data_IF_528295050628
#
_entry.id   IF_528295050628
#
_cell.length_a   1.000
_cell.length_b   1.000
_cell.length_c   1.000
_cell.angle_alpha   90.00
_cell.angle_beta   90.00
_cell.angle_gamma   90.00
#
_symmetry.space_group_name_H-M   'P 1'
#
loop_
_entity.id
_entity.type
_entity.pdbx_description
1 polymer ?
#
# COMPACT_ATOMS: atom_id res chain seq x y z
N UNK A 1 -59.22 -20.68 -23.48
CA UNK A 1 -58.73 -20.90 -22.61
C UNK A 1 -57.03 -21.08 -23.47
N UNK A 2 -56.14 -19.98 -23.89
CA UNK A 2 -55.10 -19.36 -24.11
C UNK A 2 -53.98 -20.82 -24.26
N UNK A 3 -53.32 -20.95 -25.80
CA UNK A 3 -52.26 -21.46 -25.73
C UNK A 3 -51.08 -19.93 -25.33
N UNK A 4 -50.11 -20.43 -24.78
CA UNK A 4 -49.21 -19.16 -25.07
C UNK A 4 -47.72 -19.72 -25.32
N UNK A 5 -46.83 -19.29 -25.86
CA UNK A 5 -45.48 -19.40 -25.73
C UNK A 5 -45.05 -20.52 -27.24
N UNK A 6 -44.22 -20.18 -27.64
CA UNK A 6 -43.65 -19.02 -28.21
C UNK A 6 -42.63 -19.77 -29.76
N UNK A 7 -42.64 -18.29 -30.39
CA UNK A 7 -42.03 -18.17 -31.59
C UNK A 7 -40.11 -17.98 -31.53
N UNK A 8 -39.10 -18.87 -31.78
CA UNK A 8 -38.40 -18.87 -31.74
C UNK A 8 -37.51 -18.63 -33.06
N UNK A 9 -37.56 -17.50 -33.50
CA UNK A 9 -37.02 -17.22 -34.78
C UNK A 9 -35.32 -16.96 -34.60
N UNK A 10 -34.45 -18.49 -34.89
CA UNK A 10 -32.98 -17.82 -34.87
C UNK A 10 -32.52 -17.35 -36.28
N UNK A 11 -32.49 -16.23 -35.82
CA UNK A 11 -31.31 -15.21 -36.56
C UNK A 11 -29.90 -14.90 -36.75
N UNK A 12 -29.82 -16.37 -37.93
CA UNK A 12 -28.27 -16.85 -38.30
C UNK A 12 -27.42 -15.04 -38.69
N UNK A 13 -26.65 -14.85 -38.25
CA UNK A 13 -25.46 -14.01 -38.09
C UNK A 13 -24.23 -14.43 -38.59
N UNK A 14 -23.84 -15.01 -39.92
CA UNK A 14 -22.63 -15.42 -39.74
C UNK A 14 -21.57 -14.03 -39.91
N UNK A 15 -20.71 -14.47 -38.95
CA UNK A 15 -19.51 -13.08 -38.92
C UNK A 15 -18.01 -14.46 -39.73
N UNK A 16 -17.54 -13.71 -40.29
CA UNK A 16 -16.63 -14.13 -40.94
C UNK A 16 -15.23 -13.75 -40.01
N UNK A 17 -14.76 -14.32 -39.25
CA UNK A 17 -13.91 -13.89 -38.39
C UNK A 17 -12.56 -14.29 -39.10
N UNK A 18 -11.61 -13.58 -39.03
CA UNK A 18 -10.04 -14.02 -39.31
C UNK A 18 -9.18 -15.10 -38.70
N UNK A 19 -8.72 -16.05 -38.59
CA UNK A 19 -8.07 -16.57 -38.13
C UNK A 19 -6.63 -16.04 -37.47
N UNK A 20 -6.67 -15.44 -36.79
CA UNK A 20 -4.98 -15.15 -36.46
C UNK A 20 -4.26 -16.15 -35.21
N UNK A 21 -3.68 -16.84 -35.49
CA UNK A 21 -3.12 -17.82 -34.46
C UNK A 21 -2.38 -16.88 -33.51
N UNK A 22 -3.24 -17.20 -32.35
CA UNK A 22 -2.22 -16.90 -31.30
C UNK A 22 -0.54 -17.67 -30.99
N UNK A 23 0.44 -16.98 -31.52
CA UNK A 23 1.96 -17.77 -31.13
C UNK A 23 1.82 -18.19 -29.45
N UNK A 24 2.11 -19.34 -29.48
CA UNK A 24 1.78 -20.20 -28.27
C UNK A 24 2.63 -19.23 -27.51
N UNK A 25 2.33 -18.66 -26.25
CA UNK A 25 3.26 -18.05 -25.19
C UNK A 25 3.91 -18.58 -24.31
N UNK A 26 5.24 -18.70 -24.73
CA UNK A 26 5.94 -19.81 -23.44
C UNK A 26 5.71 -19.03 -22.27
N UNK A 27 5.37 -20.35 -21.47
CA UNK A 27 5.36 -19.84 -19.85
C UNK A 27 6.12 -18.71 -19.18
N UNK A 28 5.70 -17.75 -19.16
CA UNK A 28 6.52 -16.31 -18.31
C UNK A 28 7.18 -17.18 -17.11
N UNK A 29 8.46 -17.09 -17.02
CA UNK A 29 9.61 -16.96 -16.27
C UNK A 29 8.70 -15.86 -14.93
N UNK A 30 8.38 -16.33 -13.62
CA UNK A 30 7.92 -15.21 -12.97
C UNK A 30 9.09 -13.70 -12.59
N UNK A 31 8.37 -12.50 -13.21
CA UNK A 31 9.61 -11.30 -13.01
C UNK A 31 10.32 -11.37 -11.80
N UNK A 32 11.47 -12.23 -11.43
CA UNK A 32 11.95 -12.06 -10.84
C UNK A 32 13.25 -10.51 -10.90
N UNK A 33 12.43 -9.85 -10.03
CA UNK A 33 12.44 -8.17 -10.51
C UNK A 33 11.69 -7.39 -9.83
N UNK A 34 11.89 -7.79 -8.07
CA UNK A 34 11.58 -7.14 -6.91
C UNK A 34 12.57 -6.24 -7.46
N UNK A 35 12.20 -4.63 -8.01
CA UNK A 35 13.65 -3.77 -8.10
C UNK A 35 14.16 -3.48 -6.83
N UNK A 36 14.17 -3.66 -5.56
CA UNK A 36 15.03 -3.26 -4.68
C UNK A 36 15.56 -1.77 -4.50
N UNK A 37 14.43 -0.58 -4.37
CA UNK A 37 14.55 0.44 -4.63
C UNK A 37 16.24 0.52 -3.88
N UNK A 38 16.85 1.73 -4.81
CA UNK A 38 18.86 2.35 -4.20
C UNK A 38 19.07 1.85 -2.97
N UNK A 39 19.87 1.66 -2.44
CA UNK A 39 20.35 1.47 -1.32
C UNK A 39 20.60 3.06 -0.72
N UNK A 40 19.85 4.33 -0.48
CA UNK A 40 20.28 5.43 -0.50
C UNK A 40 19.55 6.16 0.67
N UNK A 41 17.88 5.87 0.90
CA UNK A 41 17.40 6.55 1.44
C UNK A 41 16.69 5.48 2.84
N UNK A 42 17.53 5.06 3.73
CA UNK A 42 17.34 4.25 4.94
C UNK A 42 16.36 5.54 5.98
N UNK A 43 15.33 4.87 6.42
CA UNK A 43 14.20 5.53 7.05
C UNK A 43 15.18 6.28 8.18
N UNK A 44 15.10 7.64 8.89
CA UNK A 44 15.43 8.66 10.07
C UNK A 44 14.94 8.05 10.75
N UNK A 45 14.64 6.88 11.64
CA UNK A 45 14.07 6.30 12.89
C UNK A 45 14.78 5.95 13.81
N UNK A 46 14.50 6.66 15.19
CA UNK A 46 15.08 6.65 15.98
C UNK A 46 15.24 5.41 17.08
N UNK A 47 15.27 4.62 18.02
CA UNK A 47 15.47 3.54 19.12
C UNK A 47 14.45 3.50 19.45
N UNK A 48 13.69 4.39 20.22
CA UNK A 48 12.19 4.79 20.66
C UNK A 48 11.27 4.18 19.29
N UNK A 49 11.09 5.11 18.07
CA UNK A 49 9.90 4.94 17.29
C UNK A 49 10.19 3.04 16.92
N UNK A 50 11.37 2.55 16.88
CA UNK A 50 11.75 1.30 16.47
C UNK A 50 11.47 0.10 16.96
N UNK A 51 11.20 0.64 18.20
CA UNK A 51 11.19 -0.21 19.39
C UNK A 51 9.53 -0.58 19.36
N UNK A 52 8.88 0.96 19.26
CA UNK A 52 7.27 0.77 18.78
C UNK A 52 6.80 0.42 17.72
N UNK A 53 7.42 0.36 16.77
CA UNK A 53 7.11 -0.25 15.27
C UNK A 53 6.94 -2.11 15.85
N UNK A 54 7.90 -2.10 16.10
CA UNK A 54 8.28 -4.06 16.42
C UNK A 54 7.13 -4.22 17.14
N UNK A 55 6.88 -3.51 18.44
CA UNK A 55 5.60 -4.05 19.58
C UNK A 55 4.22 -3.97 18.72
N UNK A 56 3.99 -2.69 17.54
CA UNK A 56 2.81 -2.86 16.65
C UNK A 56 2.36 -3.79 15.64
N UNK A 57 3.81 -4.28 14.95
CA UNK A 57 4.15 -5.50 14.06
C UNK A 57 3.43 -7.03 15.06
N UNK A 58 4.40 -6.75 16.14
CA UNK A 58 4.07 -8.32 17.23
C UNK A 58 2.75 -8.02 17.30
N UNK A 59 2.41 -7.02 17.56
CA UNK A 59 0.43 -7.06 17.55
C UNK A 59 -0.24 -7.75 16.85
N UNK A 60 -0.07 -7.45 15.61
CA UNK A 60 -0.81 -7.52 14.32
C UNK A 60 -0.45 -8.68 13.69
N UNK A 61 1.00 -9.18 14.03
CA UNK A 61 1.00 -10.92 13.84
C UNK A 61 0.54 -12.08 14.57
N UNK A 62 -0.29 -11.32 15.82
CA UNK A 62 -1.65 -12.10 16.39
C UNK A 62 -2.68 -12.26 15.54
N UNK A 63 -3.20 -11.29 14.35
CA UNK A 63 -4.41 -10.93 13.88
C UNK A 63 -4.87 -11.86 12.91
N UNK A 64 -5.75 -12.17 12.52
CA UNK A 64 -6.09 -13.49 11.55
C UNK A 64 -5.95 -13.10 10.13
N UNK A 65 -5.68 -13.79 9.53
CA UNK A 65 -4.60 -13.27 7.49
C UNK A 65 -5.98 -12.67 6.98
N UNK A 66 -7.21 -12.74 7.38
CA UNK A 66 -8.26 -12.25 6.70
C UNK A 66 -8.96 -11.23 6.87
N UNK A 67 -8.25 -10.29 8.27
CA UNK A 67 -8.92 -9.59 8.80
C UNK A 67 -10.10 -8.28 8.22
N UNK A 68 -10.86 -7.91 8.15
CA UNK A 68 -11.20 -6.57 7.64
C UNK A 68 -9.97 -5.24 7.56
N UNK A 69 -10.29 -4.60 6.53
CA UNK A 69 -9.21 -3.51 6.43
C UNK A 69 -9.25 -2.41 7.55
N UNK A 70 -10.71 -2.01 7.59
CA UNK A 70 -11.21 -1.24 8.88
C UNK A 70 -11.16 -1.44 10.67
N UNK A 71 -11.02 -2.74 10.51
CA UNK A 71 -10.81 -3.48 12.01
C UNK A 71 -9.16 -3.39 12.10
N UNK A 72 -7.90 -3.67 11.22
CA UNK A 72 -6.83 -3.12 10.98
C UNK A 72 -6.44 -2.05 11.79
N UNK A 73 -7.24 -1.00 10.87
CA UNK A 73 -7.03 0.48 11.14
C UNK A 73 -7.32 0.90 12.17
N UNK A 74 -8.71 0.58 12.93
CA UNK A 74 -9.37 0.67 14.52
C UNK A 74 -8.03 0.23 15.16
N UNK A 75 -7.85 -0.63 15.62
CA UNK A 75 -6.75 -1.31 16.19
C UNK A 75 -5.49 -0.36 15.88
N UNK A 76 -4.57 -0.36 15.07
CA UNK A 76 -3.62 0.47 14.71
C UNK A 76 -4.02 1.75 15.23
N UNK A 77 -4.90 2.06 14.98
CA UNK A 77 -5.07 3.53 15.31
C UNK A 77 -5.12 3.99 16.89
N UNK A 78 -5.96 3.35 17.79
CA UNK A 78 -5.13 3.26 19.03
C UNK A 78 -3.77 3.23 19.62
N UNK A 79 -2.86 2.64 19.07
CA UNK A 79 -1.46 2.83 19.46
C UNK A 79 -0.96 3.82 19.67
N UNK A 80 -1.55 4.99 18.53
CA UNK A 80 -1.32 6.36 19.07
C UNK A 80 -1.66 7.31 19.91
N UNK A 81 -2.94 6.86 20.83
CA UNK A 81 -3.57 7.57 21.38
C UNK A 81 -2.79 7.95 22.86
N UNK A 82 -2.57 9.16 23.06
CA UNK A 82 -1.67 9.97 24.28
C UNK A 82 -0.40 10.42 23.45
N UNK A 83 -0.39 10.05 22.35
CA UNK A 83 0.94 10.62 21.21
C UNK A 83 1.02 11.91 20.98
N UNK A 84 1.69 12.64 21.49
CA UNK A 84 1.84 13.93 21.91
C UNK A 84 1.39 15.17 20.32
N UNK A 85 0.93 15.49 19.97
CA UNK A 85 0.66 16.53 18.67
C UNK A 85 1.89 17.40 18.53
N UNK A 86 2.61 17.25 17.42
CA UNK A 86 4.04 18.00 16.74
C UNK A 86 3.80 18.53 15.49
N UNK A 87 3.65 19.80 14.98
CA UNK A 87 3.69 20.36 13.40
C UNK A 87 5.28 20.02 12.91
N UNK A 88 4.59 19.91 11.74
CA UNK A 88 6.52 19.96 10.96
C UNK A 88 6.95 18.55 10.92
N UNK A 89 6.57 17.80 10.75
CA UNK A 89 7.09 16.34 11.19
C UNK A 89 8.19 15.73 10.17
N UNK A 90 7.64 16.65 8.54
CA UNK A 90 8.57 15.93 7.50
C UNK A 90 9.17 16.81 7.07
N UNK A 91 10.65 16.43 6.08
CA UNK A 91 12.01 16.93 5.88
C UNK A 91 11.43 17.23 4.50
N UNK A 92 11.56 18.37 3.92
CA UNK A 92 11.64 18.38 2.18
C UNK A 92 10.83 19.93 2.00
N UNK A 93 11.80 20.36 1.24
CA UNK A 93 11.20 21.73 0.83
C UNK A 93 12.49 22.23 -0.99
N UNK A 94 11.42 23.25 -2.06
CA UNK A 94 12.30 23.72 -2.70
C UNK A 94 13.91 23.67 -2.79
N UNK A 95 14.78 24.24 -1.13
CA UNK A 95 15.98 24.59 -1.20
C UNK A 95 16.18 23.01 -0.17
N UNK A 96 15.57 22.15 0.51
CA UNK A 96 16.26 21.03 1.19
C UNK A 96 15.48 20.09 0.86
N UNK A 97 16.53 19.00 0.76
CA UNK A 97 16.53 17.82 0.30
C UNK A 97 15.67 17.04 0.91
N UNK A 98 14.75 16.23 0.11
CA UNK A 98 13.40 15.52 1.01
C UNK A 98 14.06 14.27 1.69
N UNK A 99 13.68 14.25 2.89
CA UNK A 99 14.37 12.54 3.74
C UNK A 99 13.29 12.20 4.36
N UNK A 100 13.30 10.61 3.98
CA UNK A 100 11.81 9.78 4.31
C UNK A 100 12.77 9.66 6.09
N UNK A 101 11.29 10.60 6.79
CA UNK A 101 11.61 10.41 8.22
C UNK A 101 10.62 9.48 8.90
N UNK A 102 10.43 9.29 10.18
CA UNK A 102 9.47 8.31 10.88
C UNK A 102 9.39 8.45 12.13
N UNK A 103 8.79 9.08 13.13
CA UNK A 103 9.02 9.60 14.11
C UNK A 103 7.61 9.19 15.02
N UNK A 104 7.34 8.07 15.90
CA UNK A 104 6.08 8.01 16.28
C UNK A 104 6.19 8.63 17.85
N UNK A 105 7.18 9.63 18.31
CA UNK A 105 7.29 10.45 19.34
C UNK A 105 6.55 11.35 20.41
N UNK A 106 6.11 11.86 18.82
CA UNK A 106 5.19 13.04 18.34
C UNK A 106 4.43 13.02 16.58
N UNK A 107 3.22 13.02 16.12
CA UNK A 107 2.55 13.29 15.06
C UNK A 107 2.02 14.82 14.88
N UNK A 108 1.56 14.87 13.39
CA UNK A 108 0.58 15.54 13.24
C UNK A 108 -0.50 14.82 12.86
N UNK A 109 -1.76 15.44 12.22
CA UNK A 109 -2.73 14.91 11.46
C UNK A 109 -2.28 13.95 10.60
N UNK A 110 -1.34 14.48 9.06
CA UNK A 110 -0.95 13.36 8.08
C UNK A 110 -0.18 12.81 8.22
N UNK A 111 1.12 13.03 9.06
CA UNK A 111 1.85 11.37 9.72
C UNK A 111 0.97 10.73 10.75
N UNK A 112 0.25 10.39 11.48
CA UNK A 112 -1.05 9.85 11.87
C UNK A 112 -1.88 8.76 10.92
N UNK A 113 -2.43 9.69 10.14
CA UNK A 113 -2.91 8.80 8.76
C UNK A 113 -2.14 7.66 8.14
N UNK A 114 -1.16 8.68 7.62
CA UNK A 114 -0.15 7.79 6.94
C UNK A 114 0.63 6.61 7.78
N UNK A 115 1.11 6.54 8.92
CA UNK A 115 1.65 5.48 9.80
C UNK A 115 0.11 4.78 10.10
N UNK A 116 -1.06 4.80 10.45
CA UNK A 116 -1.89 3.83 10.82
C UNK A 116 -2.23 3.39 9.41
N UNK A 117 -2.43 3.78 8.02
CA UNK A 117 -2.50 2.97 6.81
C UNK A 117 -1.54 2.03 6.73
N UNK A 118 0.05 2.77 6.43
CA UNK A 118 1.12 1.92 6.57
C UNK A 118 0.73 0.28 7.30
N UNK A 119 0.65 0.75 8.49
CA UNK A 119 0.66 -0.30 9.47
C UNK A 119 -0.13 -1.12 9.43
N UNK A 120 -1.89 -0.67 8.88
CA UNK A 120 -2.90 -1.51 8.83
C UNK A 120 -2.46 -2.63 7.79
N UNK A 121 -1.62 -2.66 6.84
CA UNK A 121 -1.27 -3.57 5.96
C UNK A 121 -0.08 -4.44 6.38
N UNK A 122 0.80 -3.75 6.44
CA UNK A 122 2.85 -4.24 6.62
C UNK A 122 2.86 -5.43 7.50
N UNK A 123 3.39 -6.16 7.35
CA UNK A 123 3.77 -7.75 8.19
C UNK A 123 4.98 -7.67 8.73
N UNK A 124 6.09 -5.90 7.87
CA UNK A 124 7.48 -6.48 8.59
C UNK A 124 8.08 -4.60 8.78
N UNK A 125 8.76 -4.55 9.14
CA UNK A 125 9.60 -3.18 9.03
C UNK A 125 9.67 -2.78 7.66
N UNK A 126 10.07 -3.63 6.56
CA UNK A 126 10.58 -3.37 5.29
C UNK A 126 9.42 -3.05 4.29
N UNK A 127 8.59 -4.09 4.61
CA UNK A 127 6.85 -3.70 4.30
C UNK A 127 6.48 -2.15 4.67
N UNK A 128 6.31 -2.11 5.95
CA UNK A 128 6.06 -0.68 6.84
C UNK A 128 6.77 0.43 5.84
N UNK A 129 8.29 0.35 5.80
CA UNK A 129 8.36 1.57 5.10
C UNK A 129 8.75 1.18 3.49
N UNK A 130 7.70 0.53 2.74
CA UNK A 130 7.79 0.26 1.35
C UNK A 130 6.03 0.96 1.61
N UNK A 131 5.57 1.15 1.93
CA UNK A 131 3.80 1.59 2.02
C UNK A 131 4.04 2.70 2.43
N UNK A 132 4.81 3.10 3.43
CA UNK A 132 5.11 4.52 3.90
C UNK A 132 5.34 5.23 2.64
N UNK A 133 6.44 5.05 1.59
CA UNK A 133 6.84 5.07 0.91
C UNK A 133 6.03 5.91 -0.14
N UNK A 134 5.09 4.56 -0.44
CA UNK A 134 4.58 4.45 -1.60
C UNK A 134 2.72 5.61 -1.33
N UNK A 135 2.27 5.49 0.19
CA UNK A 135 1.16 6.77 0.19
C UNK A 135 1.74 8.37 0.53
N UNK A 136 3.43 8.37 0.73
CA UNK A 136 3.75 9.75 0.81
C UNK A 136 4.33 10.11 -0.76
N UNK A 137 5.19 9.46 -1.28
CA UNK A 137 5.67 9.98 -2.33
C UNK A 137 5.49 9.79 -3.58
N UNK A 138 5.05 10.05 -4.57
CA UNK A 138 4.68 10.16 -6.22
C UNK A 138 5.57 9.00 -6.88
N UNK A 139 5.10 7.50 -7.08
CA UNK A 139 6.03 6.81 -7.68
C UNK A 139 6.83 6.10 -7.04
N UNK A 140 6.88 6.43 -5.37
CA UNK A 140 8.05 5.79 -4.34
C UNK A 140 9.02 7.06 -4.65
N UNK A 141 8.89 8.22 -5.50
CA UNK A 141 10.44 8.88 -5.48
C UNK A 141 10.29 9.94 -4.28
N UNK A 142 11.48 9.61 -3.06
CA UNK A 142 11.73 10.72 -1.90
C UNK A 142 12.68 11.64 -2.62
N UNK A 143 11.50 12.97 -3.16
CA UNK A 143 11.88 13.98 -3.43
C UNK A 143 10.56 14.99 -3.18
N UNK A 144 11.55 16.62 -2.50
CA UNK A 144 10.29 17.37 -2.74
C UNK A 144 9.77 17.57 -4.15
N UNK A 145 8.76 18.09 -4.93
CA UNK A 145 8.15 18.22 -5.92
C UNK A 145 9.31 19.50 -6.73
N UNK A 146 9.30 19.82 -7.25
CA UNK A 146 9.98 21.02 -8.24
C UNK A 146 9.05 21.70 -8.59
#
# INVERSE_FOLDING_TARGET
MNQNKAVLLMLAIAMSGCADRPAAVAPATPPTGVTVSPPGAQPEMDASTRSKLREILALRAGWPAAQPHGRSVDLISREFLGTPYLANRLIGAQSTPERLVIDFRGLDCFTYIDYVEALSTARSEAEFVQRLVDIRYVDGKIAFPQ
#
